data_IF_664971824533
#
_entry.id   IF_664971824533
#
_cell.length_a   1.000
_cell.length_b   1.000
_cell.length_c   1.000
_cell.angle_alpha   90.00
_cell.angle_beta   90.00
_cell.angle_gamma   90.00
#
_symmetry.space_group_name_H-M   'P 1'
#
loop_
_entity.id
_entity.type
_entity.pdbx_description
1 polymer ?
#
# COMPACT_ATOMS: atom_id res chain seq x y z
N UNK A 1 -6.61 -42.65 -24.02
CA UNK A 1 -6.80 -41.93 -22.86
C UNK A 1 -6.46 -41.35 -22.47
N UNK A 2 -4.76 -41.04 -22.23
CA UNK A 2 -3.91 -40.43 -21.85
C UNK A 2 -3.95 -38.90 -22.84
N UNK A 3 -4.28 -38.87 -24.33
CA UNK A 3 -4.30 -37.54 -24.95
C UNK A 3 -5.78 -36.91 -24.19
N UNK A 4 -6.62 -37.01 -23.89
CA UNK A 4 -7.87 -36.64 -23.47
C UNK A 4 -7.45 -35.97 -22.09
N UNK A 5 -6.58 -36.68 -21.43
CA UNK A 5 -6.16 -36.23 -20.11
C UNK A 5 -5.17 -35.00 -20.08
N UNK A 6 -4.29 -34.71 -21.29
CA UNK A 6 -3.04 -34.10 -21.97
C UNK A 6 -3.84 -32.58 -21.92
N UNK A 7 -5.62 -32.96 -22.63
CA UNK A 7 -6.00 -32.11 -23.26
C UNK A 7 -6.87 -30.89 -21.98
N UNK A 8 -7.15 -31.79 -20.94
CA UNK A 8 -7.80 -31.12 -19.85
C UNK A 8 -6.76 -30.81 -19.15
N UNK A 9 -5.61 -31.05 -18.63
CA UNK A 9 -4.10 -30.57 -18.02
C UNK A 9 -3.91 -29.27 -18.79
N UNK A 10 -3.97 -29.19 -19.88
CA UNK A 10 -3.99 -28.23 -20.83
C UNK A 10 -4.40 -27.22 -20.56
N UNK A 11 -5.94 -27.06 -20.70
CA UNK A 11 -7.07 -26.14 -20.48
C UNK A 11 -6.93 -25.34 -18.72
N UNK A 12 -6.78 -26.51 -18.28
CA UNK A 12 -6.82 -26.25 -16.74
C UNK A 12 -5.11 -25.25 -16.44
N UNK A 13 -3.94 -25.43 -16.87
CA UNK A 13 -2.98 -24.62 -17.14
C UNK A 13 -3.47 -23.21 -17.63
N UNK A 14 -4.08 -23.28 -18.27
CA UNK A 14 -4.38 -21.94 -19.50
C UNK A 14 -5.21 -21.27 -18.67
N UNK A 15 -6.17 -22.08 -18.17
CA UNK A 15 -7.60 -21.00 -17.04
C UNK A 15 -6.70 -20.58 -15.71
N UNK A 16 -5.97 -21.54 -15.26
CA UNK A 16 -4.90 -21.01 -14.19
C UNK A 16 -4.23 -19.34 -14.59
N UNK A 17 -3.82 -19.38 -15.70
CA UNK A 17 -2.48 -18.79 -16.25
C UNK A 17 -3.57 -17.18 -16.17
N UNK A 18 -4.91 -17.39 -16.76
CA UNK A 18 -5.60 -16.37 -17.08
C UNK A 18 -6.52 -15.64 -15.98
N UNK A 19 -6.44 -16.89 -14.61
CA UNK A 19 -7.26 -15.87 -13.70
C UNK A 19 -6.32 -15.48 -12.67
N UNK A 20 -4.93 -15.82 -13.13
CA UNK A 20 -3.63 -15.41 -12.43
C UNK A 20 -3.98 -13.52 -12.96
N UNK A 21 -3.84 -13.60 -14.15
CA UNK A 21 -3.34 -12.20 -14.95
C UNK A 21 -4.52 -11.63 -14.41
N UNK A 22 -6.01 -12.23 -14.70
CA UNK A 22 -7.16 -11.71 -14.34
C UNK A 22 -6.97 -10.70 -12.61
N UNK A 23 -6.47 -11.14 -11.57
CA UNK A 23 -6.11 -11.36 -10.02
C UNK A 23 -5.76 -10.10 -10.45
N UNK A 24 -4.51 -9.68 -11.25
CA UNK A 24 -3.57 -8.65 -11.00
C UNK A 24 -4.10 -7.24 -11.67
N UNK A 25 -5.64 -7.32 -12.16
CA UNK A 25 -6.41 -5.83 -12.54
C UNK A 25 -7.07 -5.98 -11.57
N UNK A 26 -7.09 -6.37 -10.36
CA UNK A 26 -8.45 -5.73 -9.70
C UNK A 26 -7.84 -4.98 -8.38
N UNK A 27 -6.06 -4.79 -8.47
CA UNK A 27 -5.26 -3.63 -7.92
C UNK A 27 -5.73 -2.22 -7.89
N UNK A 28 -6.24 -1.66 -7.11
CA UNK A 28 -6.36 -0.45 -7.68
C UNK A 28 -5.17 0.71 -8.16
N UNK A 29 -5.40 1.30 -8.80
CA UNK A 29 -4.15 2.17 -9.98
C UNK A 29 -3.65 3.22 -8.97
N UNK A 30 -2.50 2.84 -8.30
CA UNK A 30 -1.71 3.76 -7.53
C UNK A 30 -0.90 4.97 -8.31
N UNK A 31 -0.66 5.40 -9.58
CA UNK A 31 -0.31 5.74 -10.38
C UNK A 31 -0.36 7.40 -9.99
N UNK A 32 -1.84 7.51 -9.86
CA UNK A 32 -2.02 9.09 -9.15
C UNK A 32 -1.46 9.15 -7.88
N UNK A 33 -0.67 8.52 -7.35
CA UNK A 33 0.20 9.17 -5.97
C UNK A 33 1.95 9.60 -6.63
N UNK A 34 2.09 9.39 -7.87
CA UNK A 34 2.88 9.89 -8.39
C UNK A 34 2.93 11.52 -8.74
N UNK A 35 1.58 11.98 -8.65
CA UNK A 35 1.38 13.43 -9.15
C UNK A 35 0.43 13.90 -8.32
N UNK A 36 -0.60 12.92 -7.16
CA UNK A 36 -0.95 13.53 -6.34
C UNK A 36 -0.83 13.23 -4.75
N UNK A 37 -0.58 13.97 -3.98
CA UNK A 37 -0.02 13.69 -2.65
C UNK A 37 -1.51 12.55 -2.09
N UNK A 38 -1.45 11.61 -0.78
CA UNK A 38 -2.49 10.94 -0.69
C UNK A 38 -3.24 11.98 0.08
N UNK A 39 -5.03 11.78 0.47
CA UNK A 39 -5.55 12.53 1.33
C UNK A 39 -5.60 11.85 3.03
N UNK A 40 -6.72 12.45 3.44
CA UNK A 40 -7.08 11.92 4.68
C UNK A 40 -7.08 10.48 4.99
N UNK A 41 -6.27 9.29 5.62
CA UNK A 41 -6.42 8.03 5.60
C UNK A 41 -7.56 7.71 6.91
N UNK A 42 -8.38 6.60 6.37
CA UNK A 42 -9.27 6.36 7.45
C UNK A 42 -9.06 6.57 9.37
N UNK A 43 -7.79 6.09 9.20
CA UNK A 43 -7.43 6.21 10.44
C UNK A 43 -7.30 7.70 10.89
N UNK A 44 -7.02 8.38 10.16
CA UNK A 44 -6.40 10.03 10.91
C UNK A 44 -8.28 10.29 10.57
N UNK A 45 -9.08 9.94 9.93
CA UNK A 45 -10.46 10.45 10.20
C UNK A 45 -11.29 10.03 11.80
N UNK A 46 -10.44 8.61 11.68
CA UNK A 46 -11.25 7.82 12.79
C UNK A 46 -10.51 8.54 14.23
N UNK A 47 -9.49 8.67 14.22
CA UNK A 47 -9.05 9.88 15.18
C UNK A 47 -9.72 11.11 15.52
N UNK A 48 -9.78 11.98 14.13
CA UNK A 48 -10.56 13.11 14.42
C UNK A 48 -12.57 13.04 15.06
N UNK A 49 -13.09 11.66 14.38
CA UNK A 49 -14.14 11.09 15.33
C UNK A 49 -14.01 11.41 16.91
N UNK A 50 -13.00 10.40 17.24
CA UNK A 50 -12.87 10.82 18.56
C UNK A 50 -12.19 11.17 19.54
N UNK A 51 -11.66 12.47 18.74
CA UNK A 51 -11.06 14.35 19.43
C UNK A 51 -12.91 14.67 19.26
N UNK A 52 -13.89 14.56 18.44
CA UNK A 52 -14.78 15.69 18.32
C UNK A 52 -15.71 15.04 19.38
N UNK A 53 -15.51 13.73 19.38
CA UNK A 53 -16.63 13.07 20.83
C UNK A 53 -16.25 13.41 22.33
N UNK A 54 -14.64 13.66 22.53
CA UNK A 54 -13.95 13.85 23.44
C UNK A 54 -14.18 15.78 23.97
N UNK A 55 -14.78 16.11 22.60
CA UNK A 55 -15.03 17.60 22.87
C UNK A 55 -13.65 18.56 22.61
N UNK A 56 -12.92 17.54 22.13
CA UNK A 56 -11.24 18.43 21.80
C UNK A 56 -11.12 18.88 20.38
N UNK A 57 -11.32 20.07 20.52
CA UNK A 57 -10.96 20.76 19.20
C UNK A 57 -9.60 20.69 18.80
N UNK A 58 -9.48 19.77 18.25
CA UNK A 58 -7.87 19.50 17.63
C UNK A 58 -8.22 19.35 15.80
N UNK A 59 -7.73 20.20 15.22
CA UNK A 59 -7.41 19.13 13.87
C UNK A 59 -5.76 19.40 12.97
N UNK A 60 -6.13 18.07 12.29
CA UNK A 60 -5.26 17.59 11.44
C UNK A 60 -4.08 18.89 10.87
N UNK A 61 -3.08 19.10 11.38
CA UNK A 61 -2.04 19.98 10.37
C UNK A 61 -0.77 18.67 9.80
N UNK A 62 -1.41 19.21 8.28
CA UNK A 62 -0.49 18.66 7.05
C UNK A 62 0.16 19.76 6.40
N UNK A 63 1.40 18.79 5.77
CA UNK A 63 2.10 19.87 5.62
C UNK A 63 3.26 18.72 4.14
N UNK A 64 3.14 18.68 2.73
CA UNK A 64 3.87 17.90 2.19
C UNK A 64 4.82 19.07 1.94
N UNK A 65 6.25 18.01 2.27
CA UNK A 65 7.37 18.24 1.32
C UNK A 65 8.48 17.21 0.78
N UNK A 66 8.91 17.00 0.21
CA UNK A 66 10.08 16.82 -0.71
C UNK A 66 11.05 15.86 0.16
N UNK A 67 11.22 14.84 0.27
CA UNK A 67 12.69 13.71 0.73
C UNK A 67 13.88 14.62 0.83
N UNK A 68 14.20 15.51 0.21
CA UNK A 68 15.60 16.17 -0.09
C UNK A 68 15.45 17.39 0.92
N UNK A 69 14.10 17.64 1.29
CA UNK A 69 13.94 19.03 2.40
C UNK A 69 13.96 18.17 3.63
N UNK A 70 14.25 17.20 4.10
CA UNK A 70 13.92 16.12 5.38
C UNK A 70 15.36 16.13 5.73
N UNK A 71 15.68 16.53 6.80
CA UNK A 71 16.86 16.22 7.41
C UNK A 71 17.14 14.49 7.61
N UNK A 72 18.29 14.28 6.78
CA UNK A 72 18.48 12.92 7.03
C UNK A 72 18.78 12.18 8.43
N UNK A 73 19.40 13.08 9.02
CA UNK A 73 19.01 12.49 10.76
C UNK A 73 17.65 12.14 10.76
N UNK A 74 16.62 12.75 10.97
CA UNK A 74 15.01 12.74 10.62
C UNK A 74 14.77 11.27 10.05
N UNK A 75 15.28 11.27 9.01
CA UNK A 75 14.74 10.02 8.20
C UNK A 75 15.28 8.66 8.64
N UNK A 76 16.64 8.92 9.58
CA UNK A 76 17.31 7.64 10.01
C UNK A 76 16.42 7.04 11.42
N UNK A 77 16.21 8.32 12.10
CA UNK A 77 15.35 8.04 13.76
C UNK A 77 14.02 7.58 13.39
N UNK A 78 13.87 7.85 12.46
CA UNK A 78 12.04 7.15 12.37
C UNK A 78 12.67 5.71 11.67
N UNK A 79 13.47 5.69 10.70
CA UNK A 79 13.84 4.46 10.10
C UNK A 79 14.02 3.56 11.37
N UNK A 80 15.09 3.68 11.96
CA UNK A 80 15.42 2.76 13.19
C UNK A 80 14.12 2.63 14.38
N UNK A 81 13.38 3.57 14.55
CA UNK A 81 12.49 3.51 15.42
C UNK A 81 11.13 2.62 14.87
N UNK A 82 11.23 2.52 13.86
CA UNK A 82 9.49 1.71 12.98
C UNK A 82 10.36 0.28 12.88
N UNK A 83 11.04 0.35 11.65
CA UNK A 83 11.96 -0.70 11.17
C UNK A 83 13.38 -0.40 10.53
N UNK A 84 14.17 -0.83 11.56
CA UNK A 84 15.57 -0.74 11.12
C UNK A 84 16.17 -1.36 9.65
N UNK A 85 15.34 -2.77 9.11
CA UNK A 85 15.82 -3.32 7.60
C UNK A 85 15.15 -2.62 7.23
N UNK A 86 14.47 -1.41 6.98
CA UNK A 86 13.15 -1.24 5.70
C UNK A 86 13.21 -0.92 4.39
N UNK A 87 15.09 -0.66 4.26
CA UNK A 87 15.74 -0.89 2.70
C UNK A 87 15.91 -2.09 2.50
N UNK A 88 15.74 -2.93 3.17
CA UNK A 88 17.25 -4.64 3.09
C UNK A 88 15.51 -5.99 3.15
N UNK A 89 14.50 -5.33 3.62
CA UNK A 89 13.47 -6.94 3.35
C UNK A 89 12.75 -6.83 2.26
N UNK A 90 12.04 -7.63 1.78
CA UNK A 90 10.88 -7.79 0.13
C UNK A 90 9.66 -7.52 1.22
N UNK A 91 9.46 -7.72 2.55
CA UNK A 91 8.26 -7.85 3.32
C UNK A 91 8.49 -8.38 4.90
N UNK A 92 7.17 -8.52 5.60
CA UNK A 92 7.49 -9.34 6.32
C UNK A 92 7.42 -10.46 6.72
#
# INVERSE_FOLDING_TARGET
>A
MIKKWFVIVAILLVSALFLNICFYFIYPDVSMLKKKHPEKTAIMEYREREWQRQGINKKIKYKWVPLSKISPYVIKAVIIAEDDKFWSHEGF
#
